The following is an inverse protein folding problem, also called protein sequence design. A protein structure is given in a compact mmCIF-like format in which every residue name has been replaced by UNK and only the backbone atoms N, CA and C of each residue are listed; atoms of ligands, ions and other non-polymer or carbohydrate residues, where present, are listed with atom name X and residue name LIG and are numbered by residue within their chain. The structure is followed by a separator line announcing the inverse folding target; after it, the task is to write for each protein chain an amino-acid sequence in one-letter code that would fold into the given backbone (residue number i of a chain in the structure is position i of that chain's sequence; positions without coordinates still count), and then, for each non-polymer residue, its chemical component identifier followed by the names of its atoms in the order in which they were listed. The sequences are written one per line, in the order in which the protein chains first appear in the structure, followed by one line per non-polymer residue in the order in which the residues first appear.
data_IF_332412135899
#
_entry.id   IF_332412135899
#
_cell.length_a   1.000
_cell.length_b   1.000
_cell.length_c   1.000
_cell.angle_alpha   90.00
_cell.angle_beta   90.00
_cell.angle_gamma   90.00
#
_symmetry.space_group_name_H-M   'P 1'
#
loop_
_entity.id
_entity.type
_entity.pdbx_description
1 polymer ?
#
# COMPACT_ATOMS: atom_id res chain seq x y z
N UNK A 1 -10.83 -7.40 -12.99
CA UNK A 1 -9.70 -7.66 -11.89
C UNK A 1 -9.93 -6.55 -11.25
N UNK A 2 -9.06 -6.52 -10.02
CA UNK A 2 -9.20 -5.51 -8.68
C UNK A 2 -8.14 -4.38 -9.49
N UNK A 3 -9.00 -3.07 -9.14
CA UNK A 3 -8.46 -1.97 -9.38
C UNK A 3 -7.75 -1.26 -7.96
N UNK A 4 -6.26 -0.74 -7.69
CA UNK A 4 -5.98 -0.64 -6.37
C UNK A 4 -5.68 1.38 -6.98
N UNK A 5 -5.83 1.76 -6.07
CA UNK A 5 -5.74 2.92 -5.49
C UNK A 5 -5.22 3.38 -4.76
N UNK A 6 -3.71 3.95 -4.96
CA UNK A 6 -2.68 4.68 -3.72
C UNK A 6 -2.76 6.07 -3.56
N UNK A 7 -3.41 6.67 -2.76
CA UNK A 7 -3.02 8.28 -2.57
C UNK A 7 -2.23 8.47 -1.04
N UNK A 8 -1.96 10.12 -1.14
CA UNK A 8 -0.71 10.29 -0.54
C UNK A 8 0.76 9.35 0.03
N UNK A 9 1.12 9.17 -1.26
CA UNK A 9 2.46 9.16 -2.10
C UNK A 9 3.31 9.90 -1.99
N UNK A 10 4.42 10.01 -1.10
CA UNK A 10 5.20 10.54 -1.72
C UNK A 10 6.10 10.74 -2.52
N UNK A 11 6.11 12.03 -3.28
CA UNK A 11 5.97 12.03 -5.29
C UNK A 11 8.03 11.62 -5.55
N UNK A 12 8.55 11.57 -4.01
CA UNK A 12 10.00 11.23 -4.54
C UNK A 12 9.84 9.33 -4.70
N UNK A 13 9.06 8.58 -4.42
CA UNK A 13 8.72 7.24 -4.57
C UNK A 13 7.96 7.43 -5.85
N UNK A 14 7.31 8.25 -6.42
CA UNK A 14 6.51 8.31 -7.80
C UNK A 14 7.95 8.60 -9.17
N UNK A 15 8.38 9.33 -8.76
CA UNK A 15 9.32 9.59 -9.18
C UNK A 15 10.44 8.87 -9.24
N UNK A 16 10.88 8.24 -8.46
CA UNK A 16 11.77 6.61 -8.52
C UNK A 16 11.00 5.55 -9.27
N UNK A 17 10.00 5.53 -9.15
CA UNK A 17 9.14 3.86 -9.66
C UNK A 17 9.26 4.45 -11.56
N UNK A 18 8.84 5.97 -11.86
CA UNK A 18 8.74 6.13 -13.05
C UNK A 18 10.28 5.97 -14.13
N UNK A 19 10.97 6.52 -13.37
CA UNK A 19 12.64 6.27 -13.73
C UNK A 19 12.67 4.98 -14.16
N UNK A 20 12.43 3.97 -13.30
CA UNK A 20 12.25 2.09 -13.10
C UNK A 20 11.81 1.81 -14.06
N UNK A 21 10.27 1.84 -14.16
CA UNK A 21 10.05 1.62 -15.32
C UNK A 21 10.11 1.96 -16.54
N UNK A 22 11.22 3.46 -16.99
CA UNK A 22 11.21 3.76 -18.10
C UNK A 22 12.76 2.95 -18.43
N UNK A 23 13.68 2.83 -17.39
CA UNK A 23 14.52 1.62 -17.34
C UNK A 23 14.57 -0.22 -17.38
N UNK A 24 13.45 -0.26 -17.02
CA UNK A 24 12.92 -1.56 -17.80
C UNK A 24 12.03 -2.12 -19.04
N UNK A 25 12.03 -0.46 -19.96
CA UNK A 25 10.45 -0.59 -20.79
C UNK A 25 9.19 -0.43 -20.31
N UNK A 26 9.04 -0.41 -19.49
CA UNK A 26 7.80 -1.12 -18.68
C UNK A 26 6.57 0.46 -18.52
N UNK A 27 5.79 0.71 -18.24
CA UNK A 27 4.90 1.52 -18.09
C UNK A 27 4.51 1.64 -16.45
N UNK A 28 4.64 2.73 -15.55
CA UNK A 28 4.68 3.26 -14.35
C UNK A 28 3.77 2.19 -13.83
N UNK A 29 2.45 1.97 -13.73
CA UNK A 29 1.67 1.15 -13.38
C UNK A 29 1.52 -0.53 -14.15
N UNK A 30 2.25 -1.05 -14.86
CA UNK A 30 2.87 -2.52 -14.93
C UNK A 30 4.25 -2.67 -13.74
N UNK A 31 5.11 -1.86 -14.25
CA UNK A 31 6.04 -1.76 -13.04
C UNK A 31 5.63 -1.85 -11.28
N UNK A 32 4.55 -1.19 -11.36
CA UNK A 32 3.90 -1.10 -9.89
C UNK A 32 3.93 -2.36 -9.41
N UNK A 33 2.55 -2.58 -10.53
CA UNK A 33 2.26 -4.45 -10.47
C UNK A 33 3.38 -5.47 -10.05
N UNK A 34 4.86 -5.22 -11.23
CA UNK A 34 5.69 -6.20 -10.90
C UNK A 34 6.39 -6.32 -9.14
N UNK A 35 6.04 -4.65 -8.78
CA UNK A 35 7.05 -4.56 -7.80
C UNK A 35 6.62 -4.94 -6.62
N UNK A 36 4.84 -4.89 -6.37
CA UNK A 36 3.92 -5.64 -5.38
C UNK A 36 4.01 -7.02 -5.48
N UNK A 37 3.86 -7.50 -6.55
CA UNK A 37 4.02 -8.95 -6.84
C UNK A 37 5.37 -9.44 -6.77
N UNK A 38 6.24 -9.08 -6.75
CA UNK A 38 8.02 -9.54 -6.07
C UNK A 38 7.54 -9.38 -4.38
N UNK A 39 7.16 -8.91 -3.61
CA UNK A 39 6.88 -8.21 -2.39
C UNK A 39 6.96 -9.88 -1.94
N UNK A 40 7.06 -10.32 -0.94
CA UNK A 40 7.74 -11.11 0.03
C UNK A 40 6.12 -11.30 0.87
N UNK A 41 5.47 -12.48 1.08
CA UNK A 41 4.53 -12.54 2.11
C UNK A 41 5.25 -11.87 3.67
N UNK A 42 4.66 -11.21 3.85
CA UNK A 42 5.73 -10.30 5.36
C UNK A 42 4.14 -9.76 5.91
N UNK A 43 3.96 -9.79 7.28
CA UNK A 43 3.06 -9.20 7.85
C UNK A 43 2.59 -10.66 8.96
N UNK A 44 1.76 -10.66 9.63
CA UNK A 44 0.79 -11.51 9.78
C UNK A 44 -0.95 -10.68 10.13
N UNK A 45 -2.11 -11.53 9.85
CA UNK A 45 -3.37 -10.96 10.25
C UNK A 45 -3.40 -10.11 11.80
N UNK A 46 -2.79 -10.80 12.64
CA UNK A 46 -2.77 -10.41 14.08
C UNK A 46 -1.68 -9.32 13.94
N UNK A 47 -0.83 -8.52 12.70
CA UNK A 47 -0.70 -7.28 12.91
C UNK A 47 -1.38 -6.04 13.17
N UNK A 48 -2.66 -6.55 12.45
CA UNK A 48 -3.99 -5.59 12.20
C UNK A 48 -4.97 -6.28 13.28
N UNK A 49 -4.93 -6.68 14.11
CA UNK A 49 -6.11 -6.91 14.64
C UNK A 49 -6.46 -6.44 15.77
N UNK A 50 -7.71 -5.94 15.69
CA UNK A 50 -8.08 -4.73 16.36
C UNK A 50 -8.22 -4.98 17.77
N UNK A 51 -7.02 -4.20 18.79
CA UNK A 51 -7.24 -4.44 20.22
C UNK A 51 -8.07 -3.62 20.75
N UNK A 52 -9.26 -4.45 21.68
CA UNK A 52 -10.59 -3.67 21.78
C UNK A 52 -9.44 -2.37 23.20
N UNK A 53 -9.19 -2.18 23.61
CA UNK A 53 -9.19 -1.42 24.75
C UNK A 53 -10.19 -1.56 25.70
N UNK A 54 -10.62 -2.39 26.77
CA UNK A 54 -11.26 -2.71 27.35
C UNK A 54 -12.55 -1.65 27.86
N UNK A 55 -12.14 -0.40 27.81
CA UNK A 55 -12.68 0.93 28.41
C UNK A 55 -14.84 1.17 27.56
N UNK A 56 -15.46 1.10 27.93
CA UNK A 56 -16.76 1.47 27.32
C UNK A 56 -16.26 2.53 26.23
N UNK A 57 -15.97 1.92 24.83
CA UNK A 57 -16.19 2.89 24.17
C UNK A 57 -17.14 4.09 23.96
N UNK A 58 -16.87 5.19 24.64
CA UNK A 58 -17.75 6.48 24.55
C UNK A 58 -18.18 7.09 23.02
N UNK A 59 -19.26 6.36 22.40
CA UNK A 59 -20.14 7.12 21.44
C UNK A 59 -19.19 7.98 20.54
N UNK A 60 -18.69 8.29 19.70
CA UNK A 60 -17.94 9.11 18.99
C UNK A 60 -19.34 10.22 18.19
N UNK A 61 -20.76 9.87 18.73
CA UNK A 61 -21.63 10.62 17.98
C UNK A 61 -22.62 11.49 18.62
N UNK A 62 -22.28 11.31 19.96
CA UNK A 62 -22.74 12.00 20.43
C UNK A 62 -22.58 13.73 20.87
#
# INVERSE_FOLDING_TARGET
MADLLVRGVDPAVVRALKKRAGDHGRSAAAEHRASLAAMPDVGRDADFARHQDGGASADVFD
#
